data_IF_717237166297
#
_entry.id   IF_717237166297
#
_cell.length_a   1.000
_cell.length_b   1.000
_cell.length_c   1.000
_cell.angle_alpha   90.00
_cell.angle_beta   90.00
_cell.angle_gamma   90.00
#
_symmetry.space_group_name_H-M   'P 1'
#
loop_
_entity.id
_entity.type
_entity.pdbx_description
1 polymer ?
#
# COMPACT_ATOMS: atom_id res chain seq x y z
N UNK A 1 11.59 -4.74 -9.37
CA UNK A 1 10.68 -5.35 -8.05
C UNK A 1 9.78 -3.98 -7.87
N UNK A 2 8.37 -4.10 -7.38
CA UNK A 2 7.26 -4.06 -7.51
C UNK A 2 7.07 -3.37 -5.90
N UNK A 3 6.62 -2.33 -5.38
CA UNK A 3 5.75 -1.93 -4.27
C UNK A 3 4.60 -1.59 -4.40
N UNK A 4 4.24 -1.34 -3.32
CA UNK A 4 2.63 -1.03 -2.87
C UNK A 4 2.68 0.46 -1.35
N UNK A 5 2.25 1.37 -1.73
CA UNK A 5 2.79 2.16 -0.63
C UNK A 5 1.52 2.37 0.23
N UNK A 6 1.74 2.19 1.48
CA UNK A 6 0.17 1.76 2.21
C UNK A 6 0.31 2.79 3.82
N UNK A 7 -0.61 3.17 3.95
CA UNK A 7 -0.69 4.28 5.07
C UNK A 7 -1.65 3.75 6.38
N UNK A 8 -1.41 4.44 6.90
CA UNK A 8 -2.82 4.36 8.65
C UNK A 8 -2.92 5.37 9.09
N UNK A 9 -3.66 6.46 9.08
CA UNK A 9 -4.13 7.60 10.27
C UNK A 9 -5.14 7.15 11.02
N UNK A 10 -4.93 7.25 12.34
CA UNK A 10 -5.56 7.27 13.26
C UNK A 10 -5.81 8.80 13.35
N UNK A 11 -7.38 9.03 13.62
CA UNK A 11 -8.06 10.31 14.36
C UNK A 11 -8.01 10.23 15.32
N UNK A 12 -8.44 11.77 15.93
CA UNK A 12 -8.10 12.14 17.50
C UNK A 12 -9.43 11.18 18.30
N UNK A 13 -10.62 10.74 17.79
CA UNK A 13 -12.04 10.63 18.08
C UNK A 13 -11.50 8.31 18.14
N UNK A 14 -10.26 8.11 17.37
CA UNK A 14 -10.25 6.79 17.46
C UNK A 14 -10.26 5.83 16.11
N UNK A 15 -11.09 6.75 15.82
CA UNK A 15 -11.21 6.17 13.97
C UNK A 15 -9.88 6.23 13.32
N UNK A 16 -9.91 4.93 12.65
CA UNK A 16 -8.82 4.72 11.58
C UNK A 16 -9.15 4.45 10.43
N UNK A 17 -8.66 5.22 9.36
CA UNK A 17 -8.54 5.04 7.70
C UNK A 17 -7.33 4.41 7.66
N UNK A 18 -7.41 3.05 6.80
CA UNK A 18 -5.97 3.03 6.17
C UNK A 18 -6.46 3.00 4.63
N UNK A 19 -5.18 2.77 4.19
CA UNK A 19 -5.12 2.97 2.65
C UNK A 19 -3.79 2.69 1.59
N UNK A 20 -4.10 2.46 0.63
CA UNK A 20 -2.78 2.12 -0.06
C UNK A 20 -2.82 2.14 -1.60
N UNK A 21 -1.46 2.28 -2.31
CA UNK A 21 -1.34 2.38 -3.61
C UNK A 21 -1.72 1.04 -4.51
N UNK A 22 -2.29 1.23 -6.05
CA UNK A 22 -1.57 0.40 -6.71
C UNK A 22 -0.23 0.11 -6.39
N UNK A 23 -0.37 -1.14 -7.12
CA UNK A 23 1.17 -1.87 -7.55
C UNK A 23 1.79 -1.23 -8.47
N UNK A 24 3.48 -0.66 -8.08
CA UNK A 24 4.20 0.61 -8.77
C UNK A 24 5.43 -0.22 -9.20
N UNK A 25 6.26 -0.26 -9.95
CA UNK A 25 7.25 -0.25 -10.13
C UNK A 25 8.11 0.42 -9.25
N UNK A 26 9.03 0.03 -8.26
CA UNK A 26 10.00 0.32 -7.39
C UNK A 26 11.05 1.57 -7.89
N UNK A 27 11.18 2.76 -7.37
CA UNK A 27 12.10 4.02 -7.62
C UNK A 27 12.29 4.60 -7.01
N UNK A 28 13.21 5.72 -6.17
CA UNK A 28 13.68 6.16 -5.46
C UNK A 28 12.79 7.77 -5.59
N UNK A 29 12.29 7.69 -6.87
CA UNK A 29 11.28 9.31 -6.79
C UNK A 29 10.36 9.38 -5.96
N UNK A 30 9.26 7.60 -6.65
CA UNK A 30 8.07 7.08 -5.75
C UNK A 30 8.46 7.19 -4.29
N UNK A 31 9.58 6.42 -4.01
CA UNK A 31 9.44 6.51 -2.69
C UNK A 31 9.64 7.35 -1.72
N UNK A 32 10.29 8.54 -2.11
CA UNK A 32 10.53 9.78 -2.07
C UNK A 32 9.08 11.07 -2.06
N UNK A 33 8.88 10.61 -3.02
CA UNK A 33 7.31 11.45 -3.46
C UNK A 33 6.40 11.44 -2.35
N UNK A 34 6.04 10.15 -2.13
CA UNK A 34 5.62 9.07 -1.30
C UNK A 34 5.99 9.58 0.06
N UNK A 35 6.80 9.57 0.71
CA UNK A 35 7.48 10.32 2.08
C UNK A 35 7.23 11.78 1.92
N UNK A 36 7.23 12.45 1.13
CA UNK A 36 7.10 14.26 1.05
C UNK A 36 5.30 13.85 0.88
N UNK A 37 4.54 13.63 0.24
CA UNK A 37 3.36 13.72 0.30
C UNK A 37 2.51 12.96 1.73
N UNK A 38 3.06 12.03 2.83
CA UNK A 38 2.54 11.83 3.86
C UNK A 38 3.18 12.79 4.73
N UNK A 39 4.64 13.14 4.67
CA UNK A 39 4.76 14.07 5.55
C UNK A 39 4.09 15.36 5.65
N UNK A 40 3.58 16.19 4.61
CA UNK A 40 2.60 17.13 4.14
C UNK A 40 1.49 16.66 4.87
N UNK A 41 0.66 15.90 4.99
CA UNK A 41 -0.64 15.65 5.41
C UNK A 41 -0.87 15.21 7.02
N UNK A 42 0.41 14.72 7.24
CA UNK A 42 0.76 14.88 8.21
C UNK A 42 0.84 16.49 9.32
N UNK A 43 1.09 17.39 8.58
CA UNK A 43 1.28 18.49 9.30
C UNK A 43 0.45 19.68 8.70
N UNK A 44 -0.64 19.49 7.50
CA UNK A 44 -1.45 20.56 6.83
C UNK A 44 -2.78 20.30 7.84
N UNK A 45 -3.37 19.04 7.33
CA UNK A 45 -4.66 18.51 7.49
C UNK A 45 -5.25 17.42 8.67
N UNK A 46 -4.10 16.95 8.76
CA UNK A 46 -4.86 15.77 9.99
C UNK A 46 -4.17 15.64 11.50
N UNK A 47 -2.76 16.44 11.80
CA UNK A 47 -2.88 16.60 13.13
C UNK A 47 -2.04 15.83 13.90
N UNK A 48 -1.95 14.38 13.38
CA UNK A 48 -1.55 12.94 14.09
C UNK A 48 -0.67 12.30 13.18
N UNK A 49 -0.03 11.22 13.75
CA UNK A 49 0.94 10.78 12.99
C UNK A 49 -0.01 9.46 12.05
N UNK A 50 0.72 9.63 10.80
CA UNK A 50 0.49 8.97 9.54
C UNK A 50 1.38 8.01 10.04
N UNK A 51 1.08 6.31 10.17
CA UNK A 51 2.12 5.41 10.11
C UNK A 51 2.31 4.80 8.65
N UNK A 52 3.23 4.92 8.07
CA UNK A 52 3.87 4.46 6.61
C UNK A 52 4.54 3.99 6.84
N UNK A 53 4.25 2.31 5.18
CA UNK A 53 5.06 1.79 5.11
C UNK A 53 5.16 1.49 3.64
N UNK A 54 6.12 0.59 2.99
CA UNK A 54 6.31 0.17 2.08
C UNK A 54 6.69 -1.35 1.85
N UNK A 55 5.30 -2.06 1.18
CA UNK A 55 5.21 -3.25 1.42
C UNK A 55 5.92 -3.58 -0.16
N UNK A 56 6.71 -4.51 -0.51
CA UNK A 56 7.58 -5.17 -0.82
C UNK A 56 6.72 -6.52 -1.67
N UNK A 57 6.46 -6.31 -3.31
CA UNK A 57 6.37 -7.41 -4.09
C UNK A 57 7.60 -8.02 -4.36
N UNK A 58 8.28 -8.93 -3.78
CA UNK A 58 9.14 -9.84 -3.82
C UNK A 58 7.92 -11.11 -4.90
N UNK A 59 8.32 -11.35 -6.11
CA UNK A 59 7.15 -11.73 -7.10
C UNK A 59 7.30 -13.57 -6.78
N UNK A 60 7.02 -14.33 -5.49
CA UNK A 60 7.38 -15.22 -5.22
C UNK A 60 5.84 -15.07 -4.20
N UNK A 61 5.39 -14.16 -4.31
CA UNK A 61 3.43 -14.35 -3.43
C UNK A 61 2.78 -14.50 -4.82
N UNK A 62 3.09 -14.70 -5.56
CA UNK A 62 2.09 -15.45 -6.80
C UNK A 62 2.14 -16.96 -7.18
N UNK A 63 1.91 -17.59 -6.19
CA UNK A 63 1.91 -18.94 -5.88
C UNK A 63 0.41 -19.28 -6.58
N UNK A 64 0.03 -19.51 -7.66
CA UNK A 64 -0.82 -20.71 -7.97
C UNK A 64 -2.49 -20.19 -7.52
N UNK A 65 -3.26 -18.95 -7.00
CA UNK A 65 -4.29 -19.14 -6.43
C UNK A 65 -5.07 -18.57 -7.87
N UNK A 66 -4.26 -17.90 -9.24
CA UNK A 66 -5.60 -18.06 -10.66
C UNK A 66 -5.50 -19.34 -10.97
N UNK A 67 -5.02 -20.69 -11.37
CA UNK A 67 -4.73 -21.45 -11.85
C UNK A 67 -5.69 -22.45 -11.16
N UNK A 68 -5.94 -22.20 -10.32
CA UNK A 68 -7.14 -23.05 -9.23
C UNK A 68 -8.32 -22.86 -9.68
N UNK A 69 -8.99 -21.47 -9.86
CA UNK A 69 -9.99 -21.19 -9.85
C UNK A 69 -10.72 -21.23 -11.93
N UNK A 70 -9.77 -21.78 -12.57
CA UNK A 70 -10.07 -22.00 -13.71
C UNK A 70 -9.81 -23.41 -14.56
N UNK A 71 -9.65 -24.56 -13.06
CA UNK A 71 -9.24 -25.97 -13.72
C UNK A 71 -10.76 -26.80 -12.95
N UNK A 72 -12.12 -26.37 -12.39
CA UNK A 72 -12.85 -27.03 -12.36
C UNK A 72 -14.27 -26.90 -12.65
N UNK A 73 -14.75 -27.23 -14.12
CA UNK A 73 -16.00 -27.20 -14.35
C UNK A 73 -16.03 -27.97 -15.78
N UNK A 74 -16.06 -28.77 -15.59
CA UNK A 74 -17.32 -30.10 -16.61
C UNK A 74 -16.60 -30.00 -18.09
N UNK A 75 -16.26 -31.58 -19.03
CA UNK A 75 -15.97 -31.68 -20.01
C UNK A 75 -15.93 -32.87 -20.12
#
# INVERSE_FOLDING_TARGET
>A
MNIRLSWKYTHANGGVLYGHSEWMRDSAEVRQSFTRRMQNASNDELGLPAEVWIEEDSFDRYPAQQRAASGRGKG
#
